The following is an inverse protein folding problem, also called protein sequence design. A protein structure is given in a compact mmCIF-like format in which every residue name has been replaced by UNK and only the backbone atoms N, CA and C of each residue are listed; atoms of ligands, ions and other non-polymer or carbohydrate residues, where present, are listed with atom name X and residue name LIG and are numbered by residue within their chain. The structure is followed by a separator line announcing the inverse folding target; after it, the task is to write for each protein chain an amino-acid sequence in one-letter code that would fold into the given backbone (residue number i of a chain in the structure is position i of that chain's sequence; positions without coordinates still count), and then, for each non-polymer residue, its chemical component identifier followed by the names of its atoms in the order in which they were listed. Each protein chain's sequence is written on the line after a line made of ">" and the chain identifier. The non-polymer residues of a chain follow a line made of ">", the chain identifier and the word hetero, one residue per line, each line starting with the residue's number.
data_IF_586771460894
#
_entry.id   IF_586771460894
#
_cell.length_a   1.000
_cell.length_b   1.000
_cell.length_c   1.000
_cell.angle_alpha   90.00
_cell.angle_beta   90.00
_cell.angle_gamma   90.00
#
_symmetry.space_group_name_H-M   'P 1'
#
loop_
_entity.id
_entity.type
_entity.pdbx_description
1 polymer ?
#
# COMPACT_ATOMS: atom_id res chain seq x y z
N UNK A 1 -6.28 10.06 -7.44
CA UNK A 1 -6.90 8.85 -7.51
C UNK A 1 -6.76 7.70 -6.46
N UNK A 2 -7.62 6.56 -6.35
CA UNK A 2 -7.01 6.30 -5.51
C UNK A 2 -7.69 4.38 -5.61
N UNK A 3 -7.37 3.55 -5.01
CA UNK A 3 -7.22 2.25 -5.13
C UNK A 3 -7.19 1.25 -4.01
N UNK A 4 -8.10 0.26 -3.59
CA UNK A 4 -7.94 -0.63 -2.38
C UNK A 4 -7.71 -2.14 -2.89
N UNK A 5 -6.79 -2.46 -1.69
CA UNK A 5 -6.40 -4.19 -1.13
C UNK A 5 -6.71 -4.55 -0.24
N UNK A 6 -6.94 -6.15 -0.28
CA UNK A 6 -7.18 -7.16 1.48
C UNK A 6 -5.95 -7.18 1.77
N UNK A 7 -5.55 -6.95 2.62
CA UNK A 7 -4.79 -7.27 3.51
C UNK A 7 -5.37 -8.68 4.45
N UNK A 8 -4.43 -9.97 3.99
CA UNK A 8 -5.43 -11.31 5.01
C UNK A 8 -4.17 -11.62 5.88
N UNK A 9 -4.40 -11.94 7.34
CA UNK A 9 -3.82 -12.52 7.77
C UNK A 9 -3.86 -14.20 7.60
N UNK A 10 -2.94 -14.80 7.03
CA UNK A 10 -3.11 -16.15 6.79
C UNK A 10 -2.20 -16.66 7.55
N UNK A 11 -1.51 -16.76 9.26
CA UNK A 11 -0.73 -17.22 9.71
C UNK A 11 -2.02 -17.63 10.88
N UNK A 12 -1.40 -18.40 12.07
CA UNK A 12 -1.73 -18.49 13.00
C UNK A 12 -1.78 -17.63 14.68
N UNK A 13 -1.40 -16.55 14.14
CA UNK A 13 -0.67 -15.37 15.69
C UNK A 13 -1.52 -13.91 15.24
N UNK A 14 -2.18 -13.08 15.72
CA UNK A 14 -2.36 -12.01 15.21
C UNK A 14 -1.58 -11.29 14.28
N UNK A 15 -1.48 -10.77 13.87
CA UNK A 15 -1.25 -10.09 12.80
C UNK A 15 -0.89 -8.38 12.89
N UNK A 16 0.46 -7.69 13.40
CA UNK A 16 0.14 -6.31 13.63
C UNK A 16 1.13 -5.38 12.58
N UNK A 17 0.74 -4.42 12.24
CA UNK A 17 0.97 -3.74 11.47
C UNK A 17 1.52 -2.19 12.29
N UNK A 18 3.02 -1.89 12.08
CA UNK A 18 3.73 -1.28 13.25
C UNK A 18 3.20 -0.11 12.31
N UNK A 19 3.56 0.03 11.19
CA UNK A 19 4.57 1.53 10.27
C UNK A 19 3.60 0.61 8.53
N UNK A 20 2.88 2.31 8.19
CA UNK A 20 2.63 2.29 7.21
C UNK A 20 3.26 3.36 6.60
N UNK A 21 4.28 3.37 5.24
CA UNK A 21 5.29 4.26 4.45
C UNK A 21 5.10 4.49 2.56
N UNK A 22 5.18 5.52 1.82
CA UNK A 22 5.94 4.60 0.80
C UNK A 22 6.52 5.55 -0.03
N UNK A 23 7.03 4.92 -1.49
CA UNK A 23 8.22 5.08 -2.19
C UNK A 23 8.18 6.49 -2.88
N UNK A 24 7.26 7.49 -2.37
CA UNK A 24 6.77 9.09 -2.91
C UNK A 24 6.00 9.47 -2.26
N UNK A 25 6.27 11.04 -2.05
CA UNK A 25 5.46 11.38 -1.38
C UNK A 25 3.85 12.07 -2.09
N UNK A 26 3.75 11.70 -3.43
CA UNK A 26 2.70 11.87 -4.40
C UNK A 26 1.98 10.67 -3.93
N UNK A 27 2.47 9.63 -3.40
CA UNK A 27 1.26 8.31 -2.70
C UNK A 27 1.18 8.90 -1.37
N UNK A 28 0.19 8.22 -0.63
CA UNK A 28 -0.58 8.18 0.73
C UNK A 28 -0.86 6.68 0.89
N UNK A 29 -1.13 5.96 1.63
CA UNK A 29 -1.74 5.03 2.19
C UNK A 29 -2.65 4.81 3.25
N UNK A 30 -4.01 4.36 3.59
CA UNK A 30 -4.48 4.15 5.34
C UNK A 30 -5.08 3.31 4.56
N UNK A 31 -5.07 2.08 6.79
CA UNK A 31 -5.54 0.84 6.71
C UNK A 31 -7.17 1.25 7.95
N UNK A 32 -7.94 0.44 7.50
CA UNK A 32 -9.10 0.27 8.72
C UNK A 32 -8.51 0.05 9.93
N UNK A 33 -7.65 -1.42 9.78
CA UNK A 33 -7.39 -1.79 10.96
C UNK A 33 -5.82 -2.24 10.95
N UNK A 34 -5.39 -2.09 12.01
CA UNK A 34 -3.51 -2.38 12.01
C UNK A 34 -3.63 -3.45 13.04
N UNK A 35 -4.24 -4.35 13.60
CA UNK A 35 -4.36 -5.55 14.20
C UNK A 35 -5.38 -6.52 13.43
N UNK A 36 -4.71 -7.81 13.13
CA UNK A 36 -5.84 -8.88 11.84
C UNK A 36 -5.79 -9.68 12.44
N UNK A 37 -6.59 -10.64 13.32
CA UNK A 37 -6.95 -11.77 14.00
C UNK A 37 -6.80 -13.07 12.69
N UNK A 38 -6.24 -14.12 12.64
CA UNK A 38 -5.62 -14.93 12.42
C UNK A 38 -7.16 -15.26 11.68
N UNK A 39 -6.94 -15.08 10.37
CA UNK A 39 -7.81 -15.91 9.33
C UNK A 39 -9.04 -14.72 8.78
N UNK A 40 -8.40 -13.43 9.43
CA UNK A 40 -9.54 -12.48 9.12
C UNK A 40 -8.39 -10.83 7.97
N UNK A 41 -9.31 -9.97 7.77
CA UNK A 41 -8.57 -9.47 6.99
C UNK A 41 -8.87 -7.68 6.98
N UNK A 42 -8.04 -6.79 6.86
CA UNK A 42 -8.29 -5.64 6.51
C UNK A 42 -8.08 -5.02 5.13
N UNK A 43 -8.72 -4.02 5.04
CA UNK A 43 -8.50 -3.05 3.76
C UNK A 43 -7.60 -1.86 3.84
N UNK A 44 -6.41 -1.97 3.03
CA UNK A 44 -5.62 -0.86 2.37
C UNK A 44 -6.54 -0.16 1.57
N UNK A 45 -6.70 1.61 1.98
CA UNK A 45 -6.98 2.30 0.69
C UNK A 45 -5.45 2.77 0.57
N UNK A 46 -5.01 2.94 -1.08
CA UNK A 46 -3.72 3.60 -1.56
C UNK A 46 -4.39 5.24 -2.55
N UNK A 47 -3.46 5.96 -2.28
CA UNK A 47 -4.12 7.37 -2.66
C UNK A 47 -2.88 7.92 -3.86
N UNK A 48 -3.14 8.15 -4.82
CA UNK A 48 -1.79 8.80 -5.77
C UNK A 48 -2.46 10.11 -5.94
N UNK A 49 -1.53 11.07 -5.84
CA UNK A 49 -1.31 12.42 -6.58
C UNK A 49 -0.92 12.67 -7.50
N UNK A 50 -0.97 12.85 -8.66
CA UNK A 50 -0.40 13.28 -10.10
C UNK A 50 -0.36 14.50 -10.01
N UNK A 51 -0.80 15.51 -8.94
CA UNK A 51 -0.54 16.83 -9.46
C UNK A 51 0.54 17.23 -8.38
N UNK A 52 0.72 16.59 -7.40
CA UNK A 52 1.65 16.52 -6.29
C UNK A 52 3.29 17.22 -6.68
N UNK A 53 3.80 16.84 -7.63
CA UNK A 53 4.36 17.14 -8.58
C UNK A 53 5.25 16.83 -9.95
N UNK A 54 5.62 17.18 -10.59
CA UNK A 54 6.07 16.88 -11.96
C UNK A 54 5.96 15.25 -12.22
N UNK A 55 5.25 14.47 -12.52
CA UNK A 55 5.55 13.32 -12.63
C UNK A 55 5.52 12.35 -13.80
N UNK A 56 6.66 11.20 -13.89
CA UNK A 56 6.67 11.04 -15.36
C UNK A 56 5.32 10.60 -16.09
N UNK A 57 5.70 10.62 -17.24
CA UNK A 57 4.64 9.78 -18.76
C UNK A 57 4.90 8.39 -18.69
N UNK A 58 3.93 7.96 -19.45
CA UNK A 58 3.87 6.91 -19.44
C UNK A 58 3.58 5.57 -18.11
N UNK A 59 4.23 4.60 -18.34
CA UNK A 59 3.77 3.50 -16.86
C UNK A 59 4.67 3.56 -16.31
N UNK A 60 4.31 3.56 -14.55
CA UNK A 60 5.40 3.36 -13.19
C UNK A 60 4.56 2.90 -11.98
N UNK A 61 5.56 3.12 -11.23
CA UNK A 61 5.00 2.54 -10.18
C UNK A 61 5.05 3.00 -8.84
N UNK A 62 4.38 2.81 -7.78
CA UNK A 62 4.93 3.31 -6.68
C UNK A 62 4.67 1.93 -5.85
N UNK A 63 5.33 2.22 -4.37
CA UNK A 63 5.05 1.49 -3.44
C UNK A 63 4.95 1.82 -2.18
N UNK A 64 4.02 0.76 -1.74
CA UNK A 64 3.35 1.16 -0.23
C UNK A 64 4.29 -0.32 0.62
N UNK A 65 4.83 0.23 1.72
CA UNK A 65 5.00 -0.77 2.47
C UNK A 65 4.72 -0.67 4.11
N UNK A 66 4.75 -1.85 4.26
CA UNK A 66 3.55 -2.34 5.69
C UNK A 66 4.46 -3.02 6.39
N UNK A 67 5.00 -2.53 7.87
CA UNK A 67 5.93 -3.12 8.75
C UNK A 67 5.44 -3.79 9.67
N UNK A 68 5.30 -5.42 9.62
CA UNK A 68 4.29 -6.35 10.46
C UNK A 68 5.00 -6.91 11.15
N UNK A 69 4.55 -7.58 12.39
CA UNK A 69 5.12 -8.65 13.27
C UNK A 69 5.33 -10.19 12.59
N UNK A 70 5.26 -10.60 11.19
CA UNK A 70 5.49 -11.77 10.74
C UNK A 70 7.17 -11.85 10.52
N UNK A 71 7.52 -12.99 11.15
CA UNK A 71 9.00 -13.35 11.41
C UNK A 71 9.78 -13.73 9.75
N UNK A 72 8.49 -14.01 9.09
CA UNK A 72 8.90 -14.22 7.74
C UNK A 72 8.61 -12.98 6.73
N UNK A 73 7.59 -12.41 6.63
CA UNK A 73 7.40 -11.34 5.81
C UNK A 73 7.50 -9.72 7.03
N UNK A 74 9.04 -9.02 7.85
CA UNK A 74 8.67 -8.31 8.39
C UNK A 74 8.00 -6.81 7.81
N UNK A 75 8.41 -6.88 6.51
CA UNK A 75 7.82 -6.25 5.49
C UNK A 75 7.11 -6.44 4.39
N UNK A 76 5.85 -6.11 4.65
CA UNK A 76 5.42 -6.18 3.34
C UNK A 76 4.75 -5.07 2.33
N UNK A 77 5.36 -5.18 1.01
CA UNK A 77 5.34 -4.50 0.16
C UNK A 77 3.93 -4.68 -1.19
N UNK A 78 3.28 -3.62 -1.12
CA UNK A 78 1.95 -3.03 -2.06
C UNK A 78 2.42 -2.56 -2.89
N UNK A 79 2.26 -2.90 -4.22
CA UNK A 79 2.82 -1.80 -5.45
C UNK A 79 1.73 -1.75 -6.37
N UNK A 80 1.36 -0.26 -6.38
CA UNK A 80 0.65 0.16 -7.40
C UNK A 80 0.94 0.26 -8.91
N UNK A 81 0.66 0.33 -9.77
CA UNK A 81 0.84 0.80 -11.26
C UNK A 81 0.06 2.09 -11.64
N UNK A 82 0.77 3.35 -12.40
CA UNK A 82 0.10 4.12 -13.01
C UNK A 82 0.65 4.45 -13.94
N UNK A 83 -0.24 4.59 -15.21
CA UNK A 83 -0.06 5.53 -16.48
C UNK A 83 -0.76 6.96 -16.66
N UNK A 84 0.43 6.99 -16.62
CA UNK A 84 0.21 9.06 -16.87
C UNK A 84 -0.28 9.05 -18.60
N UNK A 85 -1.08 9.31 -19.01
CA UNK A 85 -1.34 9.49 -20.95
C UNK A 85 -0.68 10.97 -21.39
N UNK A 86 0.14 10.70 -22.06
CA UNK A 86 0.37 12.18 -22.89
C UNK A 86 -1.01 13.13 -22.89
N UNK A 87 -1.35 14.08 -22.95
CA UNK A 87 -2.24 14.83 -23.89
C UNK A 87 -2.27 15.25 -25.10
N UNK A 88 -3.29 14.73 -26.05
CA UNK A 88 -2.83 15.07 -27.55
C UNK A 88 -2.86 16.84 -27.46
#
# INVERSE_FOLDING_TARGET
>A
VNTTFKVMNTGNSTLEISSISTSCGCTTAEMDELVIEPGESATLTVFFDPDFHEEPKGRFSRTVFLETNDPENPEAEVKIWVDILEGE
#
